data_IF_182427858019
#
_entry.id   IF_182427858019
#
_cell.length_a   1.000
_cell.length_b   1.000
_cell.length_c   1.000
_cell.angle_alpha   90.00
_cell.angle_beta   90.00
_cell.angle_gamma   90.00
#
_symmetry.space_group_name_H-M   'P 1'
#
loop_
_entity.id
_entity.type
_entity.pdbx_description
1 polymer ?
#
# COMPACT_ATOMS: atom_id res chain seq x y z
N UNK A 1 -32.54 -22.04 -22.44
CA UNK A 1 -32.61 -23.05 -21.63
C UNK A 1 -31.64 -22.26 -20.40
N UNK A 2 -32.27 -21.92 -19.26
CA UNK A 2 -31.22 -21.01 -18.30
C UNK A 2 -31.02 -22.49 -17.39
N UNK A 3 -29.35 -22.40 -17.56
CA UNK A 3 -28.57 -23.27 -16.34
C UNK A 3 -29.43 -23.40 -15.29
N UNK A 4 -30.18 -24.09 -14.33
CA UNK A 4 -30.47 -24.15 -12.97
C UNK A 4 -29.12 -24.12 -12.30
N UNK A 5 -28.99 -22.60 -11.71
CA UNK A 5 -27.92 -22.86 -11.13
C UNK A 5 -28.31 -23.85 -9.55
N UNK A 6 -27.24 -24.77 -9.46
CA UNK A 6 -27.34 -25.57 -8.48
C UNK A 6 -26.88 -25.05 -6.91
N UNK A 7 -27.83 -25.07 -6.23
CA UNK A 7 -27.25 -24.13 -4.91
C UNK A 7 -26.33 -25.51 -4.02
N UNK A 8 -25.23 -25.44 -3.88
CA UNK A 8 -24.28 -25.95 -2.73
C UNK A 8 -24.16 -25.25 -1.69
N UNK A 9 -24.42 -25.38 -0.64
CA UNK A 9 -24.81 -25.21 0.15
C UNK A 9 -23.92 -25.21 2.00
N UNK A 10 -22.89 -24.72 2.50
CA UNK A 10 -22.18 -25.50 3.64
C UNK A 10 -22.89 -26.42 4.58
N UNK A 11 -23.57 -26.51 4.40
CA UNK A 11 -24.83 -27.82 5.10
C UNK A 11 -24.34 -29.09 4.19
N UNK A 12 -24.34 -28.81 2.60
CA UNK A 12 -23.91 -29.87 1.48
C UNK A 12 -22.75 -30.88 1.64
N UNK A 13 -22.19 -29.57 2.16
CA UNK A 13 -20.52 -30.12 1.56
C UNK A 13 -19.86 -30.10 3.46
N UNK A 14 -20.23 -29.67 4.35
CA UNK A 14 -19.17 -29.63 5.44
C UNK A 14 -20.60 -30.49 6.68
N UNK A 15 -20.03 -31.84 7.01
CA UNK A 15 -21.40 -32.74 7.70
C UNK A 15 -21.26 -31.73 9.45
N UNK A 16 -22.67 -31.17 9.75
CA UNK A 16 -22.63 -30.91 10.73
C UNK A 16 -21.95 -30.72 11.81
N UNK A 17 -20.78 -29.46 11.65
CA UNK A 17 -19.80 -28.97 12.59
C UNK A 17 -20.42 -27.93 13.65
N UNK A 18 -19.59 -27.90 14.82
CA UNK A 18 -19.98 -27.83 15.70
C UNK A 18 -19.40 -26.10 16.26
N UNK A 19 -18.36 -25.97 15.20
CA UNK A 19 -17.51 -24.63 15.38
C UNK A 19 -16.55 -24.47 16.36
N UNK A 20 -16.48 -25.69 16.83
CA UNK A 20 -14.78 -26.09 18.17
C UNK A 20 -13.96 -25.56 17.88
N UNK A 21 -13.85 -25.79 16.27
CA UNK A 21 -12.30 -25.31 16.00
C UNK A 21 -12.21 -24.54 14.82
N UNK A 22 -11.41 -24.75 13.79
CA UNK A 22 -10.90 -24.25 12.68
C UNK A 22 -12.07 -25.14 11.72
N UNK A 23 -12.81 -24.02 10.52
CA UNK A 23 -13.77 -24.26 9.58
C UNK A 23 -12.77 -24.00 8.30
N UNK A 24 -12.50 -24.93 7.05
CA UNK A 24 -11.96 -24.71 6.21
C UNK A 24 -13.06 -24.94 5.19
N UNK A 25 -14.00 -24.39 4.14
CA UNK A 25 -14.88 -24.52 3.98
C UNK A 25 -14.42 -24.10 2.15
N UNK A 26 -13.21 -23.55 1.76
CA UNK A 26 -12.98 -22.57 0.71
C UNK A 26 -12.70 -23.36 -0.44
N UNK A 27 -12.87 -23.33 -2.37
CA UNK A 27 -13.00 -23.96 -3.37
C UNK A 27 -13.54 -25.19 -3.14
N UNK A 28 -14.82 -25.11 -2.81
CA UNK A 28 -16.05 -25.82 -2.69
C UNK A 28 -16.68 -25.86 -3.93
N UNK A 29 -17.23 -24.85 -4.49
CA UNK A 29 -18.02 -24.32 -5.36
C UNK A 29 -19.31 -23.84 -4.49
N UNK A 30 -19.44 -23.40 -3.26
CA UNK A 30 -20.31 -22.69 -2.48
C UNK A 30 -21.16 -21.80 -2.73
N UNK A 31 -22.51 -21.95 -3.13
CA UNK A 31 -23.27 -20.69 -3.48
C UNK A 31 -24.12 -19.85 -1.99
N UNK A 32 -24.07 -20.50 -0.90
CA UNK A 32 -24.66 -20.22 0.10
C UNK A 32 -23.96 -20.62 1.52
N UNK A 33 -23.87 -19.96 2.59
CA UNK A 33 -23.14 -20.29 4.17
C UNK A 33 -24.00 -20.78 4.47
N UNK A 34 -25.33 -21.18 4.02
CA UNK A 34 -26.40 -21.65 4.76
C UNK A 34 -26.33 -22.92 5.86
N UNK A 35 -26.62 -23.51 6.98
CA UNK A 35 -25.84 -24.38 8.36
C UNK A 35 -24.80 -24.06 8.58
N UNK A 36 -23.82 -22.68 8.41
CA UNK A 36 -22.65 -22.88 9.33
C UNK A 36 -23.20 -22.33 10.90
N UNK A 37 -22.44 -22.87 11.47
CA UNK A 37 -22.60 -22.47 13.36
C UNK A 37 -22.69 -21.35 13.58
N UNK A 38 -23.29 -20.32 14.09
CA UNK A 38 -23.35 -19.75 14.76
C UNK A 38 -22.29 -18.60 15.45
N UNK A 39 -21.30 -19.48 15.36
CA UNK A 39 -19.91 -19.05 16.44
C UNK A 39 -18.76 -20.02 16.10
N UNK A 40 -17.60 -19.19 15.67
CA UNK A 40 -16.37 -20.05 15.42
C UNK A 40 -15.32 -19.98 16.30
N UNK A 41 -14.58 -20.87 16.98
CA UNK A 41 -13.70 -20.33 17.84
C UNK A 41 -12.26 -20.77 17.35
N UNK A 42 -12.11 -20.97 16.21
CA UNK A 42 -10.73 -21.02 15.71
C UNK A 42 -11.04 -20.15 13.99
N UNK A 43 -10.42 -20.25 13.01
CA UNK A 43 -10.45 -19.38 11.81
C UNK A 43 -12.16 -19.96 10.63
N UNK A 44 -12.33 -19.31 10.02
CA UNK A 44 -13.50 -19.64 9.27
C UNK A 44 -13.03 -18.97 7.96
N UNK A 45 -12.60 -19.84 6.40
CA UNK A 45 -12.57 -19.87 5.00
C UNK A 45 -13.45 -20.50 4.40
N UNK A 46 -14.03 -19.36 3.96
CA UNK A 46 -15.14 -19.38 2.89
C UNK A 46 -14.18 -19.23 1.80
N UNK A 47 -13.35 -18.85 1.56
CA UNK A 47 -12.44 -18.54 -0.03
C UNK A 47 -12.56 -19.15 -0.91
N UNK A 48 -12.54 -18.66 -2.10
CA UNK A 48 -12.62 -19.30 -3.91
C UNK A 48 -13.86 -19.81 -4.56
N UNK A 49 -14.88 -19.88 -4.02
CA UNK A 49 -16.25 -20.07 -4.31
C UNK A 49 -16.86 -19.36 -4.72
N UNK A 50 -18.62 -19.35 -4.93
CA UNK A 50 -19.11 -18.46 -5.78
C UNK A 50 -20.21 -18.10 -5.01
N UNK A 51 -19.74 -17.43 -3.88
CA UNK A 51 -21.05 -16.97 -2.90
C UNK A 51 -21.11 -15.50 -3.68
N UNK A 52 -22.63 -14.98 -3.35
CA UNK A 52 -22.81 -13.47 -3.54
C UNK A 52 -23.22 -12.50 -2.47
N UNK A 53 -23.41 -13.40 -1.85
CA UNK A 53 -23.65 -12.78 -0.34
C UNK A 53 -23.15 -13.93 1.24
N UNK A 54 -23.22 -12.89 1.92
CA UNK A 54 -22.44 -13.85 3.65
C UNK A 54 -23.66 -14.46 4.27
N UNK A 55 -24.68 -14.01 4.20
CA UNK A 55 -26.23 -15.12 4.31
C UNK A 55 -25.29 -16.21 5.03
N UNK A 56 -26.17 -16.51 6.33
CA UNK A 56 -25.49 -17.61 6.96
C UNK A 56 -24.09 -18.09 7.33
N UNK A 57 -23.25 -16.78 7.36
CA UNK A 57 -22.01 -16.68 7.94
C UNK A 57 -22.17 -17.13 9.43
N UNK A 58 -21.00 -17.32 9.88
CA UNK A 58 -21.17 -17.15 11.27
C UNK A 58 -21.20 -15.70 11.83
N UNK A 59 -21.65 -15.42 12.73
CA UNK A 59 -21.60 -13.87 13.56
C UNK A 59 -20.36 -13.71 14.44
N UNK A 60 -20.08 -14.68 14.95
CA UNK A 60 -19.06 -14.60 15.85
C UNK A 60 -17.46 -15.21 15.14
N UNK A 61 -16.76 -15.14 15.16
CA UNK A 61 -15.33 -15.54 15.06
C UNK A 61 -14.52 -15.30 15.86
N UNK A 62 -13.47 -15.85 16.56
CA UNK A 62 -12.31 -15.94 17.67
C UNK A 62 -10.98 -15.88 16.83
N UNK A 63 -10.95 -16.95 15.62
CA UNK A 63 -9.53 -16.38 14.66
C UNK A 63 -9.99 -15.43 13.58
N UNK A 64 -9.71 -15.61 12.61
CA UNK A 64 -9.69 -15.37 10.95
C UNK A 64 -10.74 -15.59 10.40
N UNK A 65 -11.65 -14.43 9.57
CA UNK A 65 -12.43 -14.99 8.71
C UNK A 65 -11.87 -14.85 7.30
N UNK A 66 -12.22 -15.20 6.17
CA UNK A 66 -11.67 -15.00 4.83
C UNK A 66 -13.19 -15.56 4.32
N UNK A 67 -13.18 -14.45 3.46
CA UNK A 67 -14.01 -14.52 2.31
C UNK A 67 -13.66 -13.92 0.78
N UNK A 68 -12.24 -13.94 0.89
CA UNK A 68 -11.81 -13.56 -0.43
C UNK A 68 -12.25 -14.19 -1.38
N UNK A 69 -12.09 -13.70 -3.04
CA UNK A 69 -12.03 -14.27 -4.16
C UNK A 69 -13.14 -15.33 -4.18
N UNK A 70 -14.50 -14.65 -4.13
CA UNK A 70 -15.78 -14.74 -4.32
C UNK A 70 -16.55 -14.03 -5.35
N UNK A 71 -17.97 -13.87 -5.32
CA UNK A 71 -18.96 -12.87 -6.23
C UNK A 71 -19.60 -11.78 -5.22
N UNK A 72 -19.35 -11.27 -4.00
CA UNK A 72 -19.71 -10.36 -3.12
C UNK A 72 -19.33 -9.16 -3.50
N UNK A 73 -20.87 -8.86 -3.40
CA UNK A 73 -21.25 -7.28 -3.76
C UNK A 73 -20.74 -6.30 -2.74
N UNK A 74 -21.78 -6.76 -1.32
CA UNK A 74 -21.81 -6.40 0.00
C UNK A 74 -21.04 -7.54 0.85
N UNK A 75 -20.96 -6.72 2.05
CA UNK A 75 -20.74 -7.49 3.65
C UNK A 75 -21.97 -8.10 4.26
N UNK A 76 -22.84 -7.58 3.89
CA UNK A 76 -23.89 -7.65 4.57
C UNK A 76 -24.20 -9.31 4.73
N UNK A 77 -24.40 -9.76 6.32
CA UNK A 77 -24.59 -11.12 6.58
C UNK A 77 -23.61 -11.87 6.92
N UNK A 78 -22.85 -10.84 7.06
CA UNK A 78 -21.33 -11.47 7.56
C UNK A 78 -20.88 -11.27 8.86
N UNK A 79 -19.54 -11.55 9.62
CA UNK A 79 -19.63 -11.80 11.03
C UNK A 79 -19.50 -10.41 11.87
N UNK A 80 -20.11 -10.42 12.45
CA UNK A 80 -20.22 -8.72 13.63
C UNK A 80 -19.03 -8.45 14.57
N UNK A 81 -18.27 -9.68 14.53
CA UNK A 81 -17.72 -9.74 15.50
C UNK A 81 -16.39 -10.63 14.66
N UNK A 82 -14.74 -10.55 14.54
CA UNK A 82 -14.22 -10.85 14.23
C UNK A 82 -12.61 -10.33 15.11
N UNK A 83 -11.63 -11.55 15.19
CA UNK A 83 -10.91 -11.13 16.54
C UNK A 83 -9.10 -11.08 15.96
N UNK A 84 -9.48 -11.67 14.98
CA UNK A 84 -8.14 -12.17 13.59
C UNK A 84 -8.67 -11.34 12.84
N UNK A 85 -7.75 -11.97 11.40
CA UNK A 85 -7.73 -11.13 10.28
C UNK A 85 -9.14 -11.11 9.53
N UNK A 86 -9.48 -10.28 8.75
CA UNK A 86 -10.89 -10.07 8.36
C UNK A 86 -10.15 -9.78 6.86
N UNK A 87 -10.79 -11.03 5.68
CA UNK A 87 -9.95 -10.91 4.73
C UNK A 87 -11.46 -10.62 3.60
N UNK A 88 -11.56 -10.02 3.15
CA UNK A 88 -12.66 -9.90 1.61
C UNK A 88 -12.22 -9.54 0.34
N UNK A 89 -10.84 -9.60 0.34
CA UNK A 89 -9.92 -9.34 -0.90
C UNK A 89 -11.02 -10.30 -2.24
N UNK A 90 -10.85 -9.28 -3.67
CA UNK A 90 -10.59 -10.14 -4.67
C UNK A 90 -12.15 -10.97 -5.16
N UNK A 91 -13.64 -9.52 -4.55
CA UNK A 91 -14.57 -9.72 -4.20
C UNK A 91 -15.57 -8.77 -5.63
N UNK A 92 -16.55 -8.42 -5.68
CA UNK A 92 -17.36 -7.19 -6.05
C UNK A 92 -17.84 -6.18 -5.68
N UNK A 93 -17.43 -6.23 -4.27
CA UNK A 93 -17.61 -4.52 -3.08
C UNK A 93 -17.67 -3.94 -3.57
N UNK A 94 -18.80 -2.94 -3.57
CA UNK A 94 -18.73 -1.36 -4.07
C UNK A 94 -18.86 -0.51 -2.68
N UNK A 95 -19.51 -1.19 -1.63
CA UNK A 95 -18.96 -0.24 -0.43
C UNK A 95 -18.74 -1.62 0.62
N UNK A 96 -18.40 -1.37 1.79
CA UNK A 96 -17.46 -2.13 2.96
C UNK A 96 -19.15 -2.36 4.00
N UNK A 97 -20.08 -2.03 3.50
CA UNK A 97 -21.28 -2.05 4.30
C UNK A 97 -21.46 -3.76 4.73
N UNK A 98 -21.70 -3.96 6.49
CA UNK A 98 -21.56 -5.25 6.92
C UNK A 98 -20.58 -5.59 7.78
N UNK A 99 -19.41 -4.94 7.10
CA UNK A 99 -17.67 -5.53 7.80
C UNK A 99 -18.38 -5.07 9.36
N UNK A 100 -17.46 -5.89 10.31
CA UNK A 100 -17.15 -5.62 11.51
C UNK A 100 -16.46 -4.30 11.99
N UNK A 101 -17.40 -3.05 12.73
CA UNK A 101 -16.85 -1.93 13.08
C UNK A 101 -14.94 -1.98 13.93
N UNK A 102 -14.50 -3.04 14.01
CA UNK A 102 -12.83 -3.19 14.59
C UNK A 102 -12.60 -4.51 14.54
N UNK A 103 -11.45 -4.48 13.74
CA UNK A 103 -10.00 -5.90 13.43
C UNK A 103 -9.37 -5.83 14.14
N UNK A 104 -8.99 -6.62 14.94
CA UNK A 104 -7.81 -6.39 15.88
C UNK A 104 -6.64 -7.53 15.20
N UNK A 105 -6.95 -7.77 13.89
CA UNK A 105 -5.79 -8.37 12.80
C UNK A 105 -5.54 -7.47 11.60
N UNK A 106 -5.21 -8.25 10.72
CA UNK A 106 -5.49 -6.84 9.21
C UNK A 106 -6.57 -7.10 8.55
N UNK A 107 -6.67 -6.06 7.94
CA UNK A 107 -8.27 -5.66 6.74
C UNK A 107 -7.52 -5.47 5.53
N UNK A 108 -8.31 -6.80 5.14
CA UNK A 108 -7.76 -6.49 3.43
C UNK A 108 -9.49 -6.57 2.69
N UNK A 109 -9.47 -5.48 1.94
CA UNK A 109 -10.73 -5.49 0.64
C UNK A 109 -10.21 -5.06 -0.49
N UNK A 110 -8.47 -5.74 -0.52
CA UNK A 110 -8.36 -5.02 -2.08
C UNK A 110 -9.10 -6.07 -2.93
N UNK A 111 -8.69 -5.60 -4.21
CA UNK A 111 -9.42 -6.13 -5.91
C UNK A 111 -10.91 -6.14 -6.01
N UNK A 112 -11.54 -5.16 -5.10
CA UNK A 112 -12.73 -4.98 -5.14
C UNK A 112 -13.01 -3.64 -6.32
N UNK A 113 -14.27 -3.21 -5.93
CA UNK A 113 -14.84 -2.02 -7.24
C UNK A 113 -15.10 -0.76 -5.65
N UNK A 114 -14.62 -0.41 -4.76
CA UNK A 114 -14.73 0.68 -4.35
C UNK A 114 -14.50 1.75 -4.71
N UNK A 115 -14.86 2.80 -4.50
CA UNK A 115 -14.85 4.25 -5.10
C UNK A 115 -14.92 5.20 -3.44
N UNK A 116 -14.95 4.97 -2.64
CA UNK A 116 -14.71 5.39 -1.61
C UNK A 116 -15.00 4.56 -0.30
N UNK A 117 -14.55 4.67 0.95
CA UNK A 117 -15.12 4.29 1.81
C UNK A 117 -16.58 4.82 3.12
N UNK A 118 -16.92 6.06 2.42
CA UNK A 118 -18.00 6.82 3.05
C UNK A 118 -19.20 5.75 2.33
N UNK A 119 -19.88 5.34 3.66
CA UNK A 119 -21.32 4.90 3.36
C UNK A 119 -22.25 6.32 3.50
N UNK A 120 -23.29 5.39 2.19
CA UNK A 120 -24.39 6.67 2.04
C UNK A 120 -25.53 6.22 2.78
N UNK A 121 -26.28 6.88 3.69
CA UNK A 121 -27.27 6.71 4.95
C UNK A 121 -28.29 6.31 3.90
N UNK A 122 -28.75 4.88 3.84
CA UNK A 122 -29.91 4.70 3.13
C UNK A 122 -30.73 4.32 4.12
N UNK A 123 -31.42 4.78 4.76
CA UNK A 123 -32.44 4.49 5.39
C UNK A 123 -32.84 5.95 6.42
N UNK A 124 -34.57 5.89 6.16
CA UNK A 124 -35.42 7.51 6.94
C UNK A 124 -35.22 6.95 8.43
N UNK A 125 -34.27 5.98 9.01
CA UNK A 125 -34.57 5.51 10.39
C UNK A 125 -33.01 5.67 11.30
N UNK A 126 -32.04 6.44 10.51
CA UNK A 126 -30.75 6.34 11.33
C UNK A 126 -30.32 5.68 11.83
N UNK A 127 -29.73 4.61 11.45
CA UNK A 127 -29.00 3.33 11.87
C UNK A 127 -27.64 3.49 10.68
N UNK A 128 -26.31 4.12 11.09
CA UNK A 128 -25.50 3.66 10.29
C UNK A 128 -25.11 2.03 10.54
N UNK A 129 -25.15 1.55 9.10
CA UNK A 129 -24.39 0.25 8.83
C UNK A 129 -23.10 0.92 8.68
N UNK A 130 -22.53 -0.57 9.60
CA UNK A 130 -21.41 -0.15 9.61
C UNK A 130 -20.50 0.14 7.83
N UNK A 131 -19.82 1.38 8.10
CA UNK A 131 -18.71 1.27 6.97
C UNK A 131 -17.04 0.90 7.32
N UNK A 132 -16.67 1.19 6.35
CA UNK A 132 -14.80 0.67 6.99
C UNK A 132 -14.72 0.87 8.31
N UNK A 133 -13.80 -0.08 8.58
CA UNK A 133 -13.75 -0.41 9.79
C UNK A 133 -13.03 0.56 10.74
N UNK A 134 -13.32 1.29 11.52
CA UNK A 134 -12.59 2.24 12.59
C UNK A 134 -11.52 2.52 12.64
N UNK A 135 -11.33 1.49 13.10
CA UNK A 135 -9.98 0.65 14.09
C UNK A 135 -9.30 -0.25 13.46
N UNK A 136 -8.01 -0.76 12.82
CA UNK A 136 -7.29 -1.72 12.45
C UNK A 136 -6.11 -1.90 13.25
N UNK A 137 -5.84 -2.96 14.05
CA UNK A 137 -4.58 -3.09 14.40
C UNK A 137 -3.03 -3.38 14.17
N UNK A 138 -3.75 -4.36 12.96
CA UNK A 138 -2.57 -4.59 11.90
C UNK A 138 -2.74 -3.93 10.81
N UNK A 139 -2.51 -4.36 9.49
CA UNK A 139 -2.47 -3.94 8.29
C UNK A 139 -4.13 -3.56 7.56
N UNK A 140 -4.04 -2.67 6.94
CA UNK A 140 -5.04 -2.27 6.02
C UNK A 140 -4.63 -1.79 4.31
N UNK A 141 -5.29 -3.17 4.03
CA UNK A 141 -5.23 -3.25 2.44
C UNK A 141 -6.14 -3.10 1.78
N UNK A 142 -6.28 -2.05 1.08
CA UNK A 142 -7.16 -1.65 0.16
C UNK A 142 -6.98 -1.67 -1.43
N UNK A 143 -5.74 -1.78 -1.69
CA UNK A 143 -4.83 -1.90 -2.71
C UNK A 143 -6.13 -2.25 -4.14
N UNK A 144 -5.55 -1.78 -5.23
CA UNK A 144 -6.55 -2.27 -6.79
C UNK A 144 -8.18 -2.38 -6.32
N UNK A 145 -8.40 -0.69 -6.30
CA UNK A 145 -10.17 -0.71 -6.04
C UNK A 145 -10.07 0.39 -6.85
N UNK A 146 -11.17 1.37 -7.07
CA UNK A 146 -11.45 2.38 -7.40
C UNK A 146 -12.03 3.50 -6.88
N UNK A 147 -10.89 3.44 -5.81
CA UNK A 147 -10.74 4.80 -4.93
C UNK A 147 -10.37 5.78 -5.17
N UNK A 148 -11.44 6.97 -5.15
CA UNK A 148 -11.02 8.69 -5.81
C UNK A 148 -10.58 9.52 -4.42
N UNK A 149 -10.88 8.56 -3.33
CA UNK A 149 -10.26 9.59 -1.95
C UNK A 149 -10.47 8.42 -1.13
N UNK A 150 -9.72 8.91 0.13
CA UNK A 150 -9.88 7.62 1.54
C UNK A 150 -10.57 8.37 2.15
N UNK A 151 -12.03 9.51 2.05
CA UNK A 151 -12.70 9.44 2.75
C UNK A 151 -13.82 8.04 3.36
N UNK A 152 -14.11 7.93 4.70
CA UNK A 152 -14.38 7.13 5.59
C UNK A 152 -13.25 5.77 5.91
N UNK A 153 -12.11 6.08 5.27
CA UNK A 153 -10.87 5.18 6.02
C UNK A 153 -10.59 5.30 7.63
N UNK A 154 -10.56 3.89 7.81
CA UNK A 154 -9.92 3.75 9.22
C UNK A 154 -9.17 4.89 10.07
N UNK A 155 -9.03 5.67 11.07
CA UNK A 155 -8.39 6.53 11.76
C UNK A 155 -6.87 6.36 12.22
N UNK A 156 -7.18 4.97 12.70
CA UNK A 156 -5.64 4.45 13.13
C UNK A 156 -5.57 2.98 12.40
N UNK A 157 -4.30 2.57 12.14
CA UNK A 157 -4.04 1.41 11.62
C UNK A 157 -2.70 1.13 12.18
N UNK A 158 -2.56 0.14 13.25
CA UNK A 158 -1.40 -0.59 13.68
C UNK A 158 -0.57 -1.22 12.65
N UNK A 159 -0.13 -1.49 11.78
CA UNK A 159 0.77 -1.72 10.35
C UNK A 159 0.51 -1.11 9.56
N UNK A 160 0.64 -1.58 8.27
CA UNK A 160 1.13 -1.08 7.37
C UNK A 160 -0.19 -0.43 6.30
N UNK A 161 -0.13 0.53 6.08
CA UNK A 161 -1.75 1.04 5.35
C UNK A 161 -1.04 0.86 3.45
N UNK A 162 -1.98 -0.23 2.83
CA UNK A 162 -2.30 0.11 1.34
C UNK A 162 -2.78 0.55 0.48
N UNK A 163 -3.09 1.62 0.14
CA UNK A 163 -3.68 2.19 -1.11
C UNK A 163 -3.55 2.37 -2.25
N UNK A 164 -2.39 1.41 -2.76
CA UNK A 164 -1.90 1.27 -4.20
C UNK A 164 -2.74 0.97 -4.87
N UNK A 165 -2.31 1.39 -6.39
CA UNK A 165 -3.47 1.49 -7.79
C UNK A 165 -4.90 1.38 -7.56
N UNK A 166 -4.94 2.61 -7.27
CA UNK A 166 -6.58 3.40 -7.26
C UNK A 166 -6.09 4.44 -7.84
N UNK A 167 -7.35 5.12 -8.06
CA UNK A 167 -7.67 6.55 -8.78
C UNK A 167 -7.55 8.03 -7.66
N UNK A 168 -6.35 7.49 -6.70
CA UNK A 168 -6.71 9.16 -5.71
C UNK A 168 -5.76 9.67 -6.24
N UNK A 169 -6.23 11.18 -6.09
CA UNK A 169 -6.17 12.41 -6.70
C UNK A 169 -5.13 13.24 -5.34
N UNK A 170 -5.36 13.05 -4.60
CA UNK A 170 -5.31 13.55 -3.13
C UNK A 170 -4.73 12.26 -2.08
N UNK A 171 -4.20 12.57 -0.97
CA UNK A 171 -3.91 11.35 -0.17
C UNK A 171 -5.18 12.40 1.09
N UNK A 172 -5.99 13.17 0.95
CA UNK A 172 -6.38 13.80 2.00
C UNK A 172 -7.88 12.73 2.65
N UNK A 173 -7.60 12.84 3.58
CA UNK A 173 -8.29 11.52 4.83
C UNK A 173 -7.54 10.42 5.19
N UNK A 174 -6.68 10.51 4.52
CA UNK A 174 -5.33 9.41 5.17
C UNK A 174 -5.42 9.45 6.65
N UNK A 175 -4.79 8.35 7.00
CA UNK A 175 -4.38 8.34 8.52
C UNK A 175 -3.39 9.38 9.16
N UNK A 176 -3.56 9.54 10.10
CA UNK A 176 -2.24 10.54 10.75
C UNK A 176 -1.00 10.31 10.87
N UNK A 177 -1.10 9.16 11.43
CA UNK A 177 0.12 8.25 11.82
C UNK A 177 -0.09 6.86 11.30
N UNK A 178 1.04 6.44 10.76
CA UNK A 178 1.54 5.00 10.47
C UNK A 178 2.23 4.14 11.16
N UNK A 179 1.91 3.48 11.47
CA UNK A 179 3.07 2.91 12.44
C UNK A 179 4.20 1.78 11.69
N UNK A 180 3.55 1.10 10.65
CA UNK A 180 4.36 0.07 9.17
C UNK A 180 4.56 0.93 8.56
N UNK A 181 4.63 0.57 7.14
CA UNK A 181 4.62 1.52 5.83
C UNK A 181 3.34 1.92 5.45
N UNK A 182 3.77 3.01 4.70
CA UNK A 182 2.48 3.48 3.69
C UNK A 182 3.25 3.50 2.37
N UNK A 183 1.76 2.97 1.46
CA UNK A 183 2.02 2.46 0.05
C UNK A 183 0.72 2.98 -0.48
N UNK A 184 1.39 3.72 -1.36
CA UNK A 184 0.02 4.82 -2.43
C UNK A 184 0.64 4.51 -3.81
N UNK A 185 1.83 3.95 -4.41
CA UNK A 185 2.03 3.78 -5.60
C UNK A 185 0.81 3.29 -6.64
N UNK A 186 0.44 4.16 -8.30
CA UNK A 186 -0.02 3.58 -9.13
C UNK A 186 -1.37 4.47 -9.41
N UNK A 187 -1.30 5.82 -8.21
CA UNK A 187 -2.11 6.56 -8.61
C UNK A 187 -2.40 7.80 -9.04
N UNK A 188 -2.92 8.67 -9.06
CA UNK A 188 -2.98 9.69 -10.01
C UNK A 188 -2.59 11.53 -9.06
N UNK A 189 -1.95 11.02 -8.18
CA UNK A 189 -1.93 11.85 -7.31
C UNK A 189 -0.67 13.06 -7.75
N UNK A 190 -1.46 14.41 -7.84
CA UNK A 190 -0.38 15.52 -8.28
C UNK A 190 0.43 16.07 -6.83
N UNK A 191 0.12 16.07 -5.72
CA UNK A 191 0.57 16.53 -4.84
C UNK A 191 0.69 14.93 -3.78
N UNK A 192 1.88 15.17 -2.93
CA UNK A 192 1.99 14.68 -0.86
C UNK A 192 0.42 15.18 0.18
N UNK A 193 0.02 16.15 -0.28
CA UNK A 193 -0.61 16.88 0.51
C UNK A 193 -2.17 15.49 0.95
N UNK A 194 -2.33 16.15 2.43
CA UNK A 194 -3.08 15.35 3.03
C UNK A 194 -2.34 13.87 3.42
N UNK A 195 -0.76 13.45 3.06
CA UNK A 195 -0.37 12.38 3.52
C UNK A 195 0.13 12.24 4.88
N UNK A 196 0.00 11.01 5.33
CA UNK A 196 0.24 10.99 6.78
C UNK A 196 1.50 11.69 7.41
N UNK A 197 1.34 12.27 8.44
CA UNK A 197 2.43 13.44 9.42
C UNK A 197 3.94 12.71 9.76
N UNK A 198 3.30 11.43 10.15
CA UNK A 198 4.71 10.60 10.46
C UNK A 198 4.51 8.88 9.95
N UNK A 199 4.83 8.53 9.20
CA UNK A 199 5.44 7.07 8.99
C UNK A 199 6.44 6.38 9.70
N UNK A 200 6.32 5.26 10.62
CA UNK A 200 7.43 4.89 11.10
C UNK A 200 8.35 3.82 10.19
N UNK A 201 7.78 2.76 9.29
CA UNK A 201 8.39 2.54 8.18
C UNK A 201 8.89 2.92 7.07
N UNK A 202 8.47 2.74 6.26
CA UNK A 202 8.71 2.95 4.55
C UNK A 202 7.51 3.81 4.09
N UNK A 203 8.26 4.76 2.91
CA UNK A 203 6.68 5.68 2.56
C UNK A 203 7.23 5.45 0.81
N UNK A 204 5.99 5.20 0.17
CA UNK A 204 6.32 4.87 -1.12
C UNK A 204 5.04 5.20 -2.23
N UNK A 205 5.21 6.65 -2.91
CA UNK A 205 4.68 7.09 -3.37
C UNK A 205 4.66 6.90 -5.41
N UNK A 206 5.73 6.01 -5.80
CA UNK A 206 5.98 5.81 -6.90
C UNK A 206 5.03 5.25 -7.84
N UNK A 207 5.01 6.07 -9.30
CA UNK A 207 3.86 5.38 -9.97
C UNK A 207 3.09 6.62 -10.10
N UNK A 208 3.26 7.65 -9.65
CA UNK A 208 2.10 8.61 -9.50
C UNK A 208 2.74 10.28 -10.56
N UNK A 209 1.46 11.25 -10.50
CA UNK A 209 1.92 12.44 -11.14
C UNK A 209 2.58 13.33 -10.41
N UNK A 210 3.31 13.11 -9.77
CA UNK A 210 3.85 14.32 -8.83
C UNK A 210 4.67 15.49 -9.33
N UNK A 211 4.67 16.52 -9.36
CA UNK A 211 5.40 17.98 -10.07
C UNK A 211 7.09 17.65 -8.97
N UNK A 212 6.17 17.82 -7.68
CA UNK A 212 7.08 18.13 -6.23
C UNK A 212 7.12 17.43 -4.85
N UNK A 213 7.43 16.98 -4.02
CA UNK A 213 7.22 16.42 -2.89
C UNK A 213 6.56 17.38 -1.61
N UNK A 214 6.39 18.26 -2.22
CA UNK A 214 5.18 18.95 -1.12
C UNK A 214 4.20 18.19 -0.48
N UNK A 215 4.14 18.23 0.54
CA UNK A 215 2.90 18.02 1.18
C UNK A 215 3.37 16.19 1.97
N UNK A 216 4.73 16.02 1.60
CA UNK A 216 5.29 14.62 2.17
C UNK A 216 5.41 14.78 3.73
N UNK A 217 5.45 13.59 4.18
CA UNK A 217 5.45 12.92 5.49
C UNK A 217 6.43 13.86 5.80
N UNK A 218 7.00 14.87 7.29
CA UNK A 218 7.42 15.57 7.82
C UNK A 218 8.88 14.32 8.16
N UNK A 219 8.78 13.14 8.93
CA UNK A 219 9.12 12.02 9.23
C UNK A 219 8.90 10.35 8.79
N UNK A 220 9.72 9.96 8.11
CA UNK A 220 9.93 8.58 7.53
C UNK A 220 11.20 7.97 8.29
N UNK A 221 10.82 7.06 8.73
CA UNK A 221 12.16 6.20 9.44
C UNK A 221 12.70 5.43 8.68
N UNK A 222 11.96 4.74 7.77
CA UNK A 222 12.34 3.83 6.50
C UNK A 222 12.78 4.36 5.39
N UNK A 223 12.44 3.84 4.34
CA UNK A 223 12.86 4.37 2.77
C UNK A 223 11.30 5.64 2.51
N UNK A 224 12.10 6.50 1.13
CA UNK A 224 11.39 7.33 0.52
C UNK A 224 11.29 7.01 -0.58
N UNK A 225 10.34 6.23 -1.47
CA UNK A 225 10.76 5.71 -2.27
C UNK A 225 9.21 6.73 -3.21
N UNK A 226 10.02 7.48 -4.23
CA UNK A 226 9.33 8.48 -4.86
C UNK A 226 9.74 9.03 -6.62
N UNK A 227 9.86 7.48 -6.99
CA UNK A 227 10.20 7.01 -7.99
C UNK A 227 9.15 6.79 -9.28
N UNK A 228 9.24 6.81 -10.61
CA UNK A 228 8.59 7.26 -12.01
C UNK A 228 7.36 8.19 -11.89
N UNK A 229 7.70 9.18 -11.49
CA UNK A 229 7.03 10.53 -11.14
C UNK A 229 7.43 11.42 -12.25
N UNK A 230 7.25 12.62 -12.38
CA UNK A 230 6.91 14.09 -12.96
C UNK A 230 7.90 15.14 -12.26
N UNK A 231 8.51 14.43 -11.31
CA UNK A 231 9.20 15.49 -10.40
C UNK A 231 10.30 16.48 -10.95
N UNK A 232 10.30 17.93 -10.57
CA UNK A 232 10.87 18.23 -11.33
C UNK A 232 12.08 19.25 -10.65
N UNK A 233 11.58 19.06 -9.10
CA UNK A 233 12.38 19.76 -8.00
C UNK A 233 12.25 18.27 -6.58
N UNK A 234 12.96 18.11 -5.40
CA UNK A 234 12.90 17.41 -4.25
C UNK A 234 12.36 18.12 -3.50
N UNK A 235 11.89 19.50 -3.49
CA UNK A 235 11.27 20.81 -2.67
C UNK A 235 9.91 19.77 -2.00
N UNK A 236 10.37 19.74 -0.89
CA UNK A 236 9.16 19.26 0.51
C UNK A 236 9.81 17.60 0.80
N UNK A 237 11.18 17.03 0.48
CA UNK A 237 11.28 15.90 0.89
C UNK A 237 11.89 16.04 2.23
N UNK A 238 11.78 14.36 2.51
CA UNK A 238 12.35 14.63 4.14
C UNK A 238 13.56 14.72 4.06
N UNK A 239 13.58 15.35 5.79
CA UNK A 239 15.21 15.49 6.08
C UNK A 239 16.29 14.67 5.76
N UNK A 240 15.80 13.01 6.60
CA UNK A 240 16.23 11.87 6.83
C UNK A 240 15.77 10.83 6.31
N UNK A 241 16.17 9.93 6.02
CA UNK A 241 15.48 8.66 5.52
C UNK A 241 16.57 7.71 5.66
N UNK A 242 16.38 6.54 5.37
CA UNK A 242 17.37 5.14 5.16
C UNK A 242 17.95 4.86 3.75
N UNK A 243 16.71 4.87 2.31
CA UNK A 243 17.22 4.91 1.03
C UNK A 243 16.15 5.80 0.27
N UNK A 244 16.59 6.90 0.15
CA UNK A 244 15.79 7.36 -0.67
C UNK A 244 16.24 7.27 -2.74
N UNK A 245 14.84 6.84 -2.72
CA UNK A 245 14.71 6.27 -4.53
C UNK A 245 13.80 7.83 -5.59
N UNK A 246 14.52 8.29 -6.21
CA UNK A 246 14.08 9.27 -6.91
C UNK A 246 14.24 9.14 -8.42
N UNK A 247 14.27 7.81 -8.70
CA UNK A 247 14.89 7.17 -10.07
C UNK A 247 13.60 7.58 -10.69
N UNK A 248 13.60 7.64 -12.07
CA UNK A 248 13.31 7.92 -13.36
C UNK A 248 11.62 9.44 -13.65
N UNK A 249 12.62 10.34 -13.29
CA UNK A 249 11.64 11.36 -13.10
C UNK A 249 12.19 12.71 -13.97
N UNK A 250 12.23 13.91 -13.94
CA UNK A 250 12.55 14.46 -14.62
C UNK A 250 13.36 16.09 -13.66
N UNK A 251 14.08 15.44 -12.67
CA UNK A 251 15.07 16.32 -11.76
C UNK A 251 16.25 17.06 -13.14
N UNK A 252 16.72 17.71 -12.87
CA UNK A 252 17.55 18.61 -13.37
C UNK A 252 18.79 18.71 -12.22
N UNK A 253 18.37 18.65 -10.88
CA UNK A 253 19.32 18.92 -9.88
C UNK A 253 18.97 18.40 -8.51
N UNK A 254 19.48 17.56 -7.91
CA UNK A 254 18.95 17.48 -6.30
C UNK A 254 19.27 18.18 -5.44
N UNK A 255 18.96 19.66 -5.45
CA UNK A 255 18.73 20.36 -4.65
C UNK A 255 17.32 20.48 -3.74
N UNK A 256 18.00 19.72 -2.38
CA UNK A 256 16.52 19.62 -1.54
C UNK A 256 16.16 18.10 -1.51
N UNK A 257 17.02 17.41 -2.01
CA UNK A 257 17.52 15.77 -1.19
C UNK A 257 17.23 15.89 -0.12
N UNK A 258 17.23 14.18 0.54
CA UNK A 258 17.42 14.57 1.92
C UNK A 258 18.94 14.53 2.45
N UNK A 259 19.31 15.08 3.45
CA UNK A 259 20.37 15.71 3.45
C UNK A 259 21.34 14.58 4.21
N UNK A 260 20.40 13.34 5.31
CA UNK A 260 20.82 12.73 5.31
C UNK A 260 20.40 10.99 5.08
N UNK A 261 20.67 10.33 4.50
CA UNK A 261 20.55 8.91 3.79
C UNK A 261 21.34 7.66 4.52
N UNK A 262 20.99 7.09 4.79
CA UNK A 262 21.46 5.83 5.90
C UNK A 262 21.73 4.41 4.91
N UNK A 263 21.42 4.15 3.79
CA UNK A 263 21.53 3.39 2.96
C UNK A 263 21.67 3.95 1.37
N UNK A 264 20.87 3.44 0.53
CA UNK A 264 21.41 3.52 -0.79
C UNK A 264 20.14 5.30 -1.38
N UNK A 265 21.00 5.63 -2.36
CA UNK A 265 20.12 7.02 -3.01
C UNK A 265 20.34 6.52 -4.36
N UNK A 266 19.33 6.24 -5.01
CA UNK A 266 18.85 6.19 -6.63
C UNK A 266 17.94 7.72 -7.39
N UNK A 267 19.04 8.00 -8.06
CA UNK A 267 19.13 9.25 -8.88
C UNK A 267 18.78 8.77 -10.10
N UNK A 268 18.78 7.92 -10.72
CA UNK A 268 19.09 7.16 -12.24
C UNK A 268 17.82 7.69 -12.94
N UNK A 269 17.99 7.52 -13.99
CA UNK A 269 16.91 7.98 -15.33
C UNK A 269 16.30 9.37 -14.87
N UNK A 270 17.10 10.29 -14.50
CA UNK A 270 16.94 11.84 -14.66
C UNK A 270 17.32 12.68 -16.04
N UNK A 271 17.42 13.96 -15.45
CA UNK A 271 18.26 14.75 -16.32
C UNK A 271 19.10 15.66 -15.75
N UNK A 272 19.84 14.66 -14.74
CA UNK A 272 20.64 15.77 -14.38
C UNK A 272 21.77 15.52 -14.78
N UNK A 273 22.75 17.16 -15.19
CA UNK A 273 23.85 17.84 -15.78
C UNK A 273 25.07 17.62 -14.92
N UNK A 274 24.96 17.14 -13.36
CA UNK A 274 25.73 17.53 -12.32
C UNK A 274 25.06 17.01 -11.35
N UNK A 275 25.70 16.38 -10.08
CA UNK A 275 25.17 15.99 -8.62
C UNK A 275 25.27 16.83 -7.90
N UNK A 276 25.12 18.20 -7.70
CA UNK A 276 25.03 19.22 -7.18
C UNK A 276 23.81 19.03 -6.09
N UNK A 277 24.17 19.00 -5.31
CA UNK A 277 22.78 18.95 -4.03
C UNK A 277 22.32 17.77 -3.63
N UNK A 278 23.06 16.44 -3.98
CA UNK A 278 23.42 15.26 -3.68
C UNK A 278 23.84 15.09 -1.89
N UNK A 279 23.64 13.97 -1.43
CA UNK A 279 23.99 13.55 0.01
C UNK A 279 25.73 14.00 0.15
N UNK A 280 25.88 14.14 1.21
CA UNK A 280 27.45 14.18 1.27
C UNK A 280 28.16 12.77 1.46
N UNK A 281 27.00 11.58 2.21
CA UNK A 281 27.80 10.61 2.11
C UNK A 281 26.48 9.66 1.92
N UNK A 282 26.58 8.84 1.28
CA UNK A 282 25.84 7.40 1.14
C UNK A 282 26.54 6.29 1.21
N UNK A 283 26.03 5.80 2.51
CA UNK A 283 26.65 4.01 3.37
C UNK A 283 26.24 2.45 2.12
N UNK A 284 25.31 2.93 1.61
CA UNK A 284 25.58 1.71 0.51
C UNK A 284 25.71 2.47 -0.72
N UNK A 285 25.16 1.80 -1.51
CA UNK A 285 24.69 2.28 -3.48
C UNK A 285 24.62 3.36 -3.76
N UNK A 286 25.31 4.24 -4.54
CA UNK A 286 24.73 5.28 -5.36
C UNK A 286 24.45 5.31 -6.67
N UNK A 287 23.27 5.53 -7.26
CA UNK A 287 23.21 5.37 -8.79
C UNK A 287 22.92 6.65 -9.15
N UNK A 288 23.61 6.97 -10.44
CA UNK A 288 23.02 8.14 -11.26
C UNK A 288 23.21 7.67 -12.21
N UNK A 289 22.77 6.30 -13.33
CA UNK A 289 23.10 6.12 -14.14
C UNK A 289 21.93 6.51 -15.31
N UNK A 290 21.96 6.89 -16.57
CA UNK A 290 20.74 7.68 -17.34
C UNK A 290 20.77 8.62 -17.08
N UNK A 291 21.32 9.82 -16.88
CA UNK A 291 21.47 11.12 -16.97
C UNK A 291 22.14 11.91 -17.68
N UNK A 292 22.30 13.07 -17.90
CA UNK A 292 23.09 13.78 -18.81
C UNK A 292 24.49 14.71 -18.02
N UNK A 293 25.03 13.41 -17.27
CA UNK A 293 25.82 14.67 -16.53
C UNK A 293 27.18 14.38 -17.55
N UNK A 294 27.98 15.38 -17.18
CA UNK A 294 29.26 16.10 -17.77
C UNK A 294 30.48 15.93 -17.61
N UNK A 295 29.95 16.02 -15.36
CA UNK A 295 30.96 16.73 -14.93
C UNK A 295 30.05 15.07 -13.52
N UNK A 296 31.77 14.87 -12.94
CA UNK A 296 30.83 14.51 -10.69
C UNK A 296 31.25 15.48 -10.29
N UNK A 297 30.80 16.83 -10.42
CA UNK A 297 30.53 18.00 -9.47
C UNK A 297 29.77 17.61 -8.28
N UNK A 298 30.07 17.81 -7.00
CA UNK A 298 28.91 17.38 -6.04
C UNK A 298 29.23 17.39 -4.81
N UNK A 299 28.79 17.54 -3.83
CA UNK A 299 29.04 17.80 -2.46
C UNK A 299 29.42 15.98 -1.85
N UNK A 300 29.27 14.97 -2.70
CA UNK A 300 29.19 13.12 -2.79
C UNK A 300 30.78 12.93 -2.59
N UNK A 301 31.37 12.77 -0.71
CA UNK A 301 32.57 12.69 -0.74
C UNK A 301 32.59 10.69 -0.45
N UNK A 302 31.84 10.49 -0.13
CA UNK A 302 31.74 8.79 0.44
C UNK A 302 30.66 7.98 0.11
N UNK A 303 31.13 7.17 -0.54
CA UNK A 303 30.27 5.84 -0.68
C UNK A 303 30.91 4.83 -0.39
N UNK A 304 29.58 3.93 0.31
CA UNK A 304 30.52 2.48 1.25
C UNK A 304 30.24 1.56 0.39
N UNK A 305 28.78 1.39 -1.24
CA UNK A 305 28.56 0.03 -1.38
C UNK A 305 29.03 0.94 -2.77
N UNK A 306 28.38 0.05 -3.96
CA UNK A 306 28.57 0.83 -5.09
C UNK A 306 28.13 2.23 -5.78
N UNK A 307 28.93 2.55 -6.67
CA UNK A 307 28.84 3.82 -8.03
C UNK A 307 28.49 3.39 -8.87
N UNK A 308 27.27 3.96 -9.24
CA UNK A 308 26.72 3.37 -10.58
C UNK A 308 26.51 4.40 -11.20
N UNK A 309 27.25 4.69 -12.22
CA UNK A 309 26.98 5.88 -12.94
C UNK A 309 27.08 6.16 -14.81
N UNK A 310 26.48 4.50 -15.50
CA UNK A 310 26.70 3.98 -17.09
C UNK A 310 24.90 5.33 -17.70
N UNK A 311 25.30 5.03 -18.94
CA UNK A 311 24.60 5.84 -19.52
C UNK A 311 24.32 7.55 -19.35
N UNK A 312 25.56 7.98 -19.30
CA UNK A 312 25.40 9.32 -19.15
C UNK A 312 26.00 10.22 -20.24
N UNK A 313 26.19 11.08 -20.36
CA UNK A 313 26.35 12.62 -21.42
C UNK A 313 27.50 11.80 -21.78
N UNK A 314 28.72 11.57 -20.82
CA UNK A 314 29.52 11.53 -20.77
C UNK A 314 30.01 10.42 -19.82
N UNK A 315 30.75 9.09 -20.90
CA UNK A 315 30.85 7.90 -19.39
C UNK A 315 32.09 8.14 -19.16
N UNK A 316 32.26 8.15 -18.01
CA UNK A 316 32.91 8.17 -16.81
C UNK A 316 34.10 6.90 -16.47
N UNK A 317 35.18 7.09 -16.65
CA UNK A 317 36.01 5.85 -16.00
C UNK A 317 35.81 5.72 -14.70
N UNK A 318 36.28 4.16 -14.33
CA UNK A 318 36.53 4.35 -12.69
C UNK A 318 37.76 4.91 -12.28
N UNK A 319 38.54 5.43 -12.58
CA UNK A 319 39.91 6.25 -12.37
C UNK A 319 39.23 7.53 -11.70
N UNK A 320 38.59 8.20 -12.87
CA UNK A 320 37.85 9.37 -12.92
C UNK A 320 36.62 9.48 -11.49
N UNK A 321 36.12 8.59 -11.53
CA UNK A 321 35.12 8.27 -10.34
C UNK A 321 36.05 8.09 -8.82
N UNK A 322 37.13 7.70 -9.01
CA UNK A 322 37.96 7.37 -7.46
C UNK A 322 38.24 8.41 -7.42
N UNK A 323 39.23 9.29 -8.34
CA UNK A 323 39.82 10.37 -8.38
C UNK A 323 38.50 11.60 -7.28
N UNK A 324 37.67 11.54 -8.04
CA UNK A 324 36.21 12.40 -7.55
C UNK A 324 35.86 12.06 -5.97
N UNK A 325 35.79 10.96 -5.85
CA UNK A 325 35.50 10.55 -4.03
C UNK A 325 35.18 9.01 -3.98
N UNK A 326 35.44 8.98 -2.80
CA UNK A 326 35.91 7.56 -2.23
C UNK A 326 34.83 6.85 -2.25
N UNK A 327 34.68 5.82 -2.87
CA UNK A 327 33.92 4.64 -3.52
C UNK A 327 34.68 3.41 -2.72
N UNK A 328 34.33 2.63 -1.86
CA UNK A 328 34.31 1.29 -1.23
C UNK A 328 34.36 -0.40 -2.43
N UNK A 329 32.79 -0.22 -2.46
CA UNK A 329 32.26 -1.04 -3.69
C UNK A 329 33.19 -0.76 -5.27
N UNK A 330 32.23 -1.63 -6.16
CA UNK A 330 32.55 -1.06 -7.31
C UNK A 330 32.01 0.12 -7.83
N UNK A 331 32.95 0.29 -9.06
CA UNK A 331 32.10 1.44 -9.92
C UNK A 331 31.35 0.69 -11.21
N UNK A 332 30.78 1.14 -11.60
CA UNK A 332 30.00 0.80 -12.85
C UNK A 332 29.90 1.99 -13.83
N UNK A 333 30.66 2.01 -14.83
CA UNK A 333 30.23 3.53 -14.99
C UNK A 333 31.06 3.02 -16.72
#
# INVERSE_FOLDING_TARGET
MTKKVTTVTFADVMDNYDGAGDIDCSKQGLTSLEGCPEKVRGNFNCSGNKLTSLAGSPKKIKGDFNCSSNKLTTLEGGPEEVKGDYDCSNNQLTSLGGCPVFVMGDFSCAGNLLTSFKEEICSGIGTLLAGCPELVEGDFNCARNQLTTLEGSPKIVGGDYDCSYNHLNTLSNSPDIIFGDFFCPGNLLLSLEGAPREVSGNFDCSGNQLTSLKGSPKKVRGNFICSCNHLTSLKGSPQEVDTFDCSNNMLVSLKKSPEKVKGSFDCSMNQLESLKGAPEKVKEHFNCSGNQLTTLDSELKKIGGDFICTDNALPFTEEEVRVARNVKGNVIA
#
